data_IF_023012354152
#
_entry.id   IF_023012354152
#
_cell.length_a   1.000
_cell.length_b   1.000
_cell.length_c   1.000
_cell.angle_alpha   90.00
_cell.angle_beta   90.00
_cell.angle_gamma   90.00
#
_symmetry.space_group_name_H-M   'P 1'
#
loop_
_entity.id
_entity.type
_entity.pdbx_description
1 polymer ?
#
# COMPACT_ATOMS: atom_id res chain seq x y z
N UNK A 1 8.54 -0.96 -19.22
CA UNK A 1 8.58 -2.69 -19.78
C UNK A 1 7.32 -2.82 -18.76
N UNK A 2 6.22 -3.67 -18.92
CA UNK A 2 5.23 -3.82 -18.14
C UNK A 2 5.49 -5.28 -17.41
N UNK A 3 5.66 -4.95 -15.97
CA UNK A 3 6.18 -5.92 -15.28
C UNK A 3 4.87 -6.26 -14.53
N UNK A 4 4.97 -7.98 -14.64
CA UNK A 4 3.57 -8.86 -14.60
C UNK A 4 3.51 -9.29 -12.88
N UNK A 5 2.19 -7.92 -12.49
CA UNK A 5 2.16 -8.35 -10.68
C UNK A 5 1.83 -9.33 -10.56
N UNK A 6 1.42 -10.71 -11.25
CA UNK A 6 1.69 -12.22 -10.76
C UNK A 6 3.43 -12.74 -10.10
N UNK A 7 3.70 -12.20 -11.48
CA UNK A 7 5.07 -12.83 -10.98
C UNK A 7 6.03 -12.07 -9.95
N UNK A 8 5.67 -10.69 -9.76
CA UNK A 8 6.15 -10.35 -7.94
C UNK A 8 5.64 -10.91 -7.16
N UNK A 9 4.23 -10.84 -7.67
CA UNK A 9 3.19 -11.99 -6.27
C UNK A 9 3.84 -12.97 -5.81
N UNK A 10 4.26 -14.11 -6.58
CA UNK A 10 4.42 -15.03 -6.14
C UNK A 10 5.98 -14.59 -5.59
N UNK A 11 7.14 -14.11 -6.40
CA UNK A 11 8.40 -13.79 -6.13
C UNK A 11 8.68 -13.49 -4.31
N UNK A 12 7.77 -12.28 -4.63
CA UNK A 12 7.35 -11.62 -2.98
C UNK A 12 6.51 -11.84 -2.04
N UNK A 13 6.00 -13.12 -2.09
CA UNK A 13 5.13 -13.85 -0.92
C UNK A 13 5.89 -14.57 -0.21
N UNK A 14 6.91 -15.29 -1.29
CA UNK A 14 8.10 -16.25 -0.60
C UNK A 14 8.96 -15.42 0.36
N UNK A 15 9.56 -14.52 -0.63
CA UNK A 15 10.52 -13.58 0.02
C UNK A 15 9.76 -13.33 2.03
N UNK A 16 8.29 -12.37 1.61
CA UNK A 16 7.88 -12.29 2.78
C UNK A 16 7.57 -13.06 3.99
N UNK A 17 7.07 -14.03 3.51
CA UNK A 17 7.15 -15.37 4.55
C UNK A 17 8.53 -15.34 4.95
N UNK A 18 9.81 -15.76 4.19
CA UNK A 18 10.72 -16.00 5.15
C UNK A 18 11.50 -14.57 5.83
N UNK A 19 10.96 -13.77 5.47
CA UNK A 19 11.43 -12.32 6.09
C UNK A 19 10.48 -12.29 7.13
N UNK A 20 9.49 -12.38 7.50
CA UNK A 20 8.53 -12.63 9.09
C UNK A 20 9.10 -13.73 9.68
N UNK A 21 9.53 -14.99 9.27
CA UNK A 21 9.61 -16.04 9.66
C UNK A 21 11.30 -15.76 10.48
N UNK A 22 12.15 -14.72 9.87
CA UNK A 22 13.42 -14.80 10.57
C UNK A 22 13.63 -13.80 11.21
N UNK A 23 12.62 -12.53 11.41
CA UNK A 23 12.42 -11.58 11.76
C UNK A 23 10.75 -11.18 12.80
N UNK A 24 10.41 -12.49 13.23
CA UNK A 24 9.65 -12.70 13.96
C UNK A 24 8.13 -11.45 14.05
N UNK A 25 8.22 -11.23 12.59
CA UNK A 25 6.88 -10.61 12.28
C UNK A 25 5.26 -11.55 12.22
N UNK A 26 4.27 -11.00 13.25
CA UNK A 26 2.77 -11.85 13.29
C UNK A 26 2.94 -12.21 11.72
N UNK A 27 2.58 -13.30 11.46
CA UNK A 27 1.93 -13.77 10.21
C UNK A 27 0.96 -15.61 10.47
N UNK A 28 0.12 -15.59 9.31
CA UNK A 28 0.05 -16.92 9.38
C UNK A 28 -0.78 -17.34 7.94
N UNK A 29 -0.11 -18.25 7.67
CA UNK A 29 -0.63 -19.02 6.04
C UNK A 29 -1.93 -19.90 6.55
N UNK A 30 -3.09 -19.26 6.30
CA UNK A 30 -4.21 -19.37 6.81
C UNK A 30 -4.96 -20.02 5.53
N UNK A 31 -4.35 -20.39 4.20
CA UNK A 31 -4.95 -20.09 3.21
C UNK A 31 -6.39 -19.39 2.60
N UNK A 32 -6.47 -19.83 1.81
CA UNK A 32 -7.54 -18.96 0.74
C UNK A 32 -8.56 -19.86 -0.63
N UNK A 33 -9.93 -20.01 -0.21
CA UNK A 33 -10.83 -20.77 -1.10
C UNK A 33 -11.74 -19.40 -1.68
N UNK A 34 -10.89 -19.76 -3.00
CA UNK A 34 -12.03 -18.65 -3.91
C UNK A 34 -13.45 -19.58 -4.71
N UNK A 35 -14.51 -19.56 -4.47
CA UNK A 35 -15.94 -19.59 -4.24
C UNK A 35 -16.74 -19.36 -5.26
N UNK A 36 -17.14 -20.35 -6.30
CA UNK A 36 -17.96 -20.29 -7.25
C UNK A 36 -19.54 -20.45 -6.37
N UNK A 37 -20.44 -19.45 -6.38
CA UNK A 37 -21.85 -18.94 -5.44
C UNK A 37 -23.02 -19.95 -6.20
N UNK A 38 -22.68 -20.42 -8.06
CA UNK A 38 -22.99 -20.59 -9.10
C UNK A 38 -22.86 -21.37 -9.67
N UNK A 39 -23.30 -22.30 -10.43
CA UNK A 39 -23.12 -23.32 -11.08
C UNK A 39 -22.63 -22.78 -12.34
N UNK A 40 -22.93 -21.31 -13.30
CA UNK A 40 -22.19 -20.45 -13.80
C UNK A 40 -21.11 -20.29 -13.63
N UNK A 41 -20.39 -20.46 -12.46
CA UNK A 41 -19.21 -19.40 -12.30
C UNK A 41 -18.30 -20.79 -12.02
N UNK A 42 -18.43 -22.05 -12.01
CA UNK A 42 -17.66 -23.11 -11.96
C UNK A 42 -16.64 -23.00 -13.28
N UNK A 43 -16.76 -22.66 -14.31
CA UNK A 43 -15.85 -22.88 -15.11
C UNK A 43 -14.83 -21.65 -15.31
N UNK A 44 -14.48 -20.60 -14.26
CA UNK A 44 -14.24 -19.73 -13.78
C UNK A 44 -12.84 -20.13 -13.07
N UNK A 45 -12.95 -20.78 -11.93
CA UNK A 45 -12.73 -21.59 -10.95
C UNK A 45 -11.46 -22.61 -11.58
N UNK A 46 -11.68 -22.65 -13.06
CA UNK A 46 -10.14 -24.04 -13.62
C UNK A 46 -9.54 -22.88 -14.82
N UNK A 47 -10.21 -21.88 -15.08
CA UNK A 47 -9.37 -20.60 -15.25
C UNK A 47 -8.43 -19.84 -14.61
N UNK A 48 -8.91 -19.81 -13.40
CA UNK A 48 -7.97 -19.04 -12.08
C UNK A 48 -6.86 -20.75 -11.62
N UNK A 49 -7.17 -21.65 -11.65
CA UNK A 49 -6.31 -22.64 -11.66
C UNK A 49 -5.46 -22.93 -12.31
N UNK A 50 -5.73 -22.64 -13.71
CA UNK A 50 -4.64 -22.61 -14.86
C UNK A 50 -3.92 -21.84 -14.96
N UNK A 51 -4.51 -19.95 -14.74
CA UNK A 51 -3.93 -19.16 -14.77
C UNK A 51 -2.39 -18.91 -13.87
N UNK A 52 -2.85 -19.79 -11.99
CA UNK A 52 -2.33 -19.52 -10.91
C UNK A 52 -1.49 -20.68 -11.06
N UNK A 53 -1.46 -21.92 -11.55
CA UNK A 53 -0.72 -22.55 -12.00
C UNK A 53 0.20 -22.27 -12.70
N UNK A 54 0.34 -21.59 -13.84
CA UNK A 54 1.46 -20.99 -15.16
C UNK A 54 2.30 -19.81 -14.21
N UNK A 55 1.28 -19.38 -13.63
CA UNK A 55 1.80 -17.83 -12.39
C UNK A 55 3.15 -18.64 -11.19
N UNK A 56 2.84 -20.28 -11.38
CA UNK A 56 3.78 -20.63 -10.06
C UNK A 56 3.02 -20.45 -9.13
N UNK A 57 1.83 -20.44 -8.91
CA UNK A 57 1.12 -20.73 -7.77
C UNK A 57 1.01 -22.31 -6.72
N UNK A 58 1.85 -22.36 -5.79
CA UNK A 58 1.64 -24.73 -6.07
C UNK A 58 0.89 -24.52 -5.13
N UNK A 59 -0.17 -25.80 -5.27
CA UNK A 59 -0.40 -26.38 -4.05
C UNK A 59 -1.81 -26.07 -4.55
N UNK A 60 -2.65 -25.46 -5.68
CA UNK A 60 -3.63 -25.25 -6.48
C UNK A 60 -4.49 -25.95 -6.11
N UNK A 61 -5.81 -26.11 -5.81
CA UNK A 61 -6.90 -27.44 -5.69
C UNK A 61 -8.07 -27.03 -5.87
N UNK A 62 -8.69 -27.94 -7.03
CA UNK A 62 -10.03 -27.48 -7.33
C UNK A 62 -11.21 -28.85 -5.99
N UNK A 63 -11.67 -28.43 -5.21
CA UNK A 63 -12.60 -28.52 -4.20
C UNK A 63 -14.20 -28.62 -4.41
N UNK A 64 -14.91 -29.81 -4.67
CA UNK A 64 -16.35 -30.14 -4.28
C UNK A 64 -16.78 -28.96 -3.23
N UNK A 65 -18.53 -29.23 -3.52
CA UNK A 65 -18.49 -28.20 -2.43
C UNK A 65 -18.69 -29.00 -1.15
N UNK A 66 -18.91 -30.10 -1.10
CA UNK A 66 -19.32 -31.01 0.55
C UNK A 66 -17.94 -30.82 1.01
N UNK A 67 -16.82 -31.15 0.39
CA UNK A 67 -14.77 -30.55 1.09
C UNK A 67 -15.08 -29.02 1.08
N UNK A 68 -15.23 -28.16 0.81
CA UNK A 68 -15.51 -26.61 0.94
C UNK A 68 -15.91 -26.53 2.05
N UNK A 69 -17.10 -27.04 2.23
CA UNK A 69 -18.11 -26.46 3.29
C UNK A 69 -17.71 -27.67 4.90
N UNK A 70 -17.16 -28.63 4.37
CA UNK A 70 -16.78 -29.47 5.66
C UNK A 70 -15.09 -28.78 5.81
N UNK A 71 -14.92 -27.55 5.39
CA UNK A 71 -13.87 -27.26 5.58
C UNK A 71 -13.89 -25.86 6.80
N UNK A 72 -15.17 -25.38 6.14
CA UNK A 72 -15.74 -23.90 6.36
C UNK A 72 -17.63 -24.41 6.73
N UNK A 73 -18.18 -24.69 7.84
CA UNK A 73 -19.43 -25.22 7.64
C UNK A 73 -20.44 -24.33 7.70
N UNK A 74 -19.87 -22.76 7.65
CA UNK A 74 -20.05 -21.56 7.30
C UNK A 74 -20.72 -21.06 5.68
N UNK A 75 -19.75 -21.84 5.10
CA UNK A 75 -19.39 -21.40 3.67
C UNK A 75 -21.39 -22.00 2.60
N UNK A 76 -21.77 -21.46 2.11
CA UNK A 76 -21.87 -22.11 1.15
C UNK A 76 -21.35 -21.59 -0.55
N UNK A 77 -21.55 -22.66 -1.61
CA UNK A 77 -20.65 -22.90 -2.80
C UNK A 77 -21.12 -24.14 -3.32
N UNK A 78 -21.12 -23.91 -4.42
CA UNK A 78 -21.29 -24.93 -5.85
C UNK A 78 -20.00 -25.68 -6.21
N UNK A 79 -18.83 -25.09 -5.99
CA UNK A 79 -17.48 -25.15 -5.97
C UNK A 79 -16.59 -24.39 -5.55
N UNK A 80 -15.06 -24.67 -5.15
CA UNK A 80 -14.14 -24.31 -4.61
C UNK A 80 -12.46 -24.57 -5.48
N UNK A 81 -12.10 -23.30 -5.31
CA UNK A 81 -10.29 -23.44 -5.72
C UNK A 81 -10.08 -22.91 -4.13
N UNK A 82 -8.81 -24.18 -3.60
CA UNK A 82 -8.38 -23.92 -2.56
C UNK A 82 -6.68 -23.48 -3.11
N UNK A 83 -6.39 -22.18 -2.00
CA UNK A 83 -4.95 -22.23 -2.55
C UNK A 83 -4.39 -22.18 -0.96
N UNK A 84 -3.52 -23.12 -0.88
CA UNK A 84 -2.77 -23.35 0.58
C UNK A 84 -1.67 -22.33 1.46
N UNK A 85 -1.23 -21.77 0.08
CA UNK A 85 -0.03 -20.47 0.42
C UNK A 85 -0.59 -19.33 1.04
N UNK A 86 -1.57 -19.19 0.67
CA UNK A 86 -2.23 -17.45 0.95
C UNK A 86 -2.22 -17.70 2.47
N UNK A 87 -2.14 -16.20 2.55
CA UNK A 87 -2.33 -16.01 4.19
C UNK A 87 -2.23 -14.27 4.68
N UNK A 88 -2.12 -14.20 5.50
CA UNK A 88 -2.48 -12.82 6.25
C UNK A 88 -1.05 -12.16 6.84
N UNK A 89 -0.89 -10.68 7.31
CA UNK A 89 0.64 -10.73 7.83
C UNK A 89 -0.13 -9.15 8.81
N UNK A 90 0.39 -9.09 9.72
CA UNK A 90 0.53 -7.60 10.27
C UNK A 90 1.74 -6.49 9.50
N UNK A 91 0.65 -6.15 8.77
CA UNK A 91 1.79 -4.97 8.17
C UNK A 91 2.01 -3.44 8.74
N UNK A 92 1.60 -3.54 9.71
CA UNK A 92 2.02 -2.17 10.73
C UNK A 92 3.64 -3.06 11.46
N UNK A 93 3.93 -4.33 12.15
CA UNK A 93 4.83 -4.88 12.45
C UNK A 93 5.80 -5.03 11.17
N UNK A 94 5.14 -5.62 10.17
CA UNK A 94 6.53 -5.72 8.62
C UNK A 94 6.99 -4.61 8.45
N UNK A 95 6.45 -3.03 8.70
CA UNK A 95 6.99 -1.58 8.17
C UNK A 95 7.91 -1.47 9.30
N UNK A 96 7.74 -1.52 10.26
CA UNK A 96 8.37 -1.32 11.40
C UNK A 96 9.97 -2.29 11.66
N UNK A 97 9.54 -3.46 11.15
CA UNK A 97 10.69 -4.09 11.03
C UNK A 97 11.50 -4.02 10.26
N UNK A 98 11.06 -3.48 9.05
CA UNK A 98 11.65 -3.29 7.81
C UNK A 98 12.66 -1.61 8.21
N UNK A 99 11.67 -0.65 8.43
CA UNK A 99 12.24 0.58 9.23
C UNK A 99 13.76 0.34 10.65
N UNK A 100 13.48 -0.37 10.96
CA UNK A 100 14.51 -1.01 11.75
C UNK A 100 16.02 -1.48 10.99
N UNK A 101 15.27 -1.90 10.18
CA UNK A 101 16.42 -2.71 9.24
C UNK A 101 17.18 -1.99 8.56
N UNK A 102 16.18 -1.09 8.20
CA UNK A 102 17.26 0.16 7.25
C UNK A 102 17.75 1.23 8.00
N UNK A 103 17.63 1.64 9.44
CA UNK A 103 18.62 2.73 10.07
C UNK A 103 19.12 1.93 10.75
N UNK A 104 19.30 0.00 10.80
CA UNK A 104 20.62 -0.09 11.12
C UNK A 104 21.96 -0.34 10.12
N UNK A 105 21.21 -0.29 9.09
CA UNK A 105 21.90 0.20 7.63
C UNK A 105 22.30 1.71 7.12
N UNK A 106 22.06 2.65 8.44
CA UNK A 106 22.35 3.77 7.89
C UNK A 106 21.47 4.64 6.96
N UNK A 107 20.36 4.11 7.46
CA UNK A 107 18.79 5.16 6.34
C UNK A 107 18.24 6.02 7.74
N UNK A 108 17.92 7.12 7.26
CA UNK A 108 17.42 7.94 7.99
C UNK A 108 15.98 8.48 7.38
N UNK A 109 14.80 8.25 8.37
CA UNK A 109 13.55 8.91 8.14
C UNK A 109 13.08 10.36 8.40
N UNK A 110 12.86 10.66 7.65
CA UNK A 110 12.31 12.48 7.48
C UNK A 110 11.01 12.25 7.98
N UNK A 111 10.39 12.22 8.80
CA UNK A 111 8.99 12.06 8.85
C UNK A 111 8.10 13.48 9.12
N UNK A 112 6.77 13.82 8.57
CA UNK A 112 6.09 15.29 8.54
C UNK A 112 6.77 16.42 7.06
N UNK A 113 7.98 15.65 6.77
CA UNK A 113 8.55 15.86 5.80
C UNK A 113 7.80 15.90 3.98
N UNK A 114 7.67 17.02 3.42
CA UNK A 114 6.91 16.81 1.83
C UNK A 114 7.46 16.99 0.59
N UNK A 115 7.84 16.17 -0.06
CA UNK A 115 8.87 16.73 -1.02
C UNK A 115 7.62 17.13 -2.27
N UNK A 116 7.42 18.74 -2.20
CA UNK A 116 7.01 19.21 -3.42
C UNK A 116 6.81 19.20 -5.23
N UNK A 117 7.80 18.28 -4.93
CA UNK A 117 8.06 18.09 -6.92
C UNK A 117 9.99 18.72 -6.62
N UNK A 118 10.26 19.21 -7.63
CA UNK A 118 11.38 19.47 -8.10
C UNK A 118 11.62 20.12 -9.23
N UNK A 119 12.89 20.14 -9.96
CA UNK A 119 13.93 20.82 -11.35
C UNK A 119 14.46 19.04 -11.62
N UNK A 120 13.98 19.05 -12.99
CA UNK A 120 15.55 18.15 -13.46
C UNK A 120 16.32 19.08 -14.31
N UNK A 121 17.24 18.97 -14.28
CA UNK A 121 17.88 19.61 -14.96
C UNK A 121 19.92 19.15 -15.28
N UNK A 122 19.64 18.41 -16.97
CA UNK A 122 20.69 17.70 -17.34
C UNK A 122 20.33 16.32 -16.64
N UNK A 123 21.37 15.45 -16.23
CA UNK A 123 21.35 14.68 -15.32
C UNK A 123 21.36 13.97 -13.55
N UNK A 124 20.42 15.56 -13.46
CA UNK A 124 20.78 15.93 -11.88
C UNK A 124 19.16 15.95 -11.60
N UNK A 125 18.30 15.49 -10.42
CA UNK A 125 17.26 15.66 -9.82
C UNK A 125 17.37 16.88 -8.80
N UNK A 126 16.72 18.10 -9.05
CA UNK A 126 16.77 19.15 -7.54
C UNK A 126 15.30 18.75 -6.77
N UNK A 127 15.29 18.15 -5.91
CA UNK A 127 14.28 18.17 -5.09
C UNK A 127 13.75 19.50 -4.00
N UNK A 128 12.54 19.96 -4.04
CA UNK A 128 11.83 20.83 -2.82
C UNK A 128 11.11 20.13 -2.46
N UNK A 129 11.72 20.58 -1.06
CA UNK A 129 11.10 19.58 0.51
C UNK A 129 10.81 21.07 1.47
N UNK A 130 9.55 20.77 2.03
CA UNK A 130 8.91 21.37 3.13
C UNK A 130 8.26 20.58 4.21
N UNK A 131 8.13 20.75 5.43
CA UNK A 131 7.09 20.36 6.59
C UNK A 131 5.72 20.00 6.31
N UNK A 132 5.25 18.97 6.20
CA UNK A 132 4.04 18.20 5.70
C UNK A 132 2.71 19.38 6.53
N UNK A 133 2.86 19.98 7.56
CA UNK A 133 1.94 20.95 8.07
C UNK A 133 1.84 22.22 6.90
N UNK A 134 2.48 22.46 5.83
CA UNK A 134 2.06 23.31 5.34
C UNK A 134 1.35 22.54 3.78
N UNK A 135 1.23 21.58 3.69
CA UNK A 135 -0.48 21.08 2.97
C UNK A 135 -1.22 21.31 3.57
N UNK A 136 -1.79 21.17 4.70
CA UNK A 136 -2.61 21.54 5.17
C UNK A 136 -4.08 22.48 4.78
N UNK A 137 -3.63 23.51 4.20
CA UNK A 137 -3.76 24.47 4.29
C UNK A 137 -3.47 24.99 2.42
N UNK A 138 -2.74 24.25 2.02
CA UNK A 138 -2.37 24.32 0.28
C UNK A 138 -3.79 24.61 -0.53
N UNK A 139 -4.20 25.37 -0.69
CA UNK A 139 -5.01 25.69 -1.66
C UNK A 139 -4.96 25.55 -3.31
N UNK A 140 -5.63 25.79 -4.62
CA UNK A 140 -5.27 25.80 -5.88
C UNK A 140 -4.98 27.65 -5.78
N UNK A 141 -4.16 27.69 -6.73
CA UNK A 141 -3.27 29.16 -7.02
C UNK A 141 -2.61 29.34 -5.40
N UNK A 142 -2.37 29.26 -4.20
CA UNK A 142 -0.96 29.04 -3.40
C UNK A 142 0.01 28.78 -3.45
N UNK A 143 1.03 29.57 -3.27
CA UNK A 143 2.79 29.24 -3.69
C UNK A 143 2.91 28.79 -2.60
N UNK A 144 3.63 27.50 -2.58
CA UNK A 144 4.46 26.80 -1.25
C UNK A 144 5.96 27.31 -1.81
N UNK A 145 6.27 27.56 -0.60
CA UNK A 145 7.82 27.66 -0.74
C UNK A 145 8.50 26.85 -0.22
N UNK A 146 9.72 26.07 -0.78
CA UNK A 146 10.30 25.28 -0.41
C UNK A 146 11.45 25.81 0.63
N UNK A 147 10.97 24.82 2.06
CA UNK A 147 12.12 25.40 2.90
C UNK A 147 13.51 24.95 2.66
N UNK A 148 13.77 23.24 2.59
CA UNK A 148 14.89 22.98 1.75
C UNK A 148 14.67 22.87 0.44
N UNK A 149 16.35 22.43 -0.14
CA UNK A 149 16.35 22.06 -1.42
C UNK A 149 17.55 20.49 -1.03
N UNK A 150 17.21 19.46 -1.76
CA UNK A 150 18.08 18.23 -2.22
C UNK A 150 18.64 18.13 -3.17
N UNK A 151 19.35 17.40 -3.51
CA UNK A 151 20.30 17.50 -4.96
C UNK A 151 21.03 15.84 -4.78
N UNK A 152 20.16 14.85 -4.41
CA UNK A 152 20.38 13.60 -4.38
C UNK A 152 21.10 13.10 -5.99
N UNK A 153 21.75 12.04 -5.49
CA UNK A 153 22.02 11.01 -7.01
C UNK A 153 20.81 10.20 -7.17
N UNK A 154 20.22 9.96 -6.43
CA UNK A 154 18.99 8.63 -6.68
C UNK A 154 17.62 9.09 -5.70
N UNK A 155 16.70 9.17 -7.02
CA UNK A 155 15.74 9.36 -6.55
C UNK A 155 14.37 8.32 -6.62
N UNK A 156 13.46 7.72 -5.72
CA UNK A 156 12.95 7.20 -5.70
C UNK A 156 11.45 7.20 -5.48
N UNK A 157 10.67 7.87 -6.39
CA UNK A 157 9.34 7.69 -6.47
C UNK A 157 8.21 6.66 -6.16
N UNK A 158 8.19 6.82 -4.57
CA UNK A 158 6.92 5.40 -4.11
C UNK A 158 6.14 6.19 -3.09
N UNK A 159 5.57 7.06 -3.56
CA UNK A 159 4.70 7.68 -2.80
C UNK A 159 2.96 8.09 -2.91
N UNK A 160 2.89 6.54 -3.42
CA UNK A 160 1.48 5.66 -3.07
C UNK A 160 0.45 6.30 -4.32
N UNK A 161 -0.57 7.05 -3.45
CA UNK A 161 -1.61 7.73 -4.16
C UNK A 161 -1.01 8.68 -4.92
N UNK A 162 -0.11 9.90 -4.01
CA UNK A 162 0.80 10.92 -4.94
C UNK A 162 1.98 10.86 -5.73
N UNK A 163 1.86 9.50 -6.17
CA UNK A 163 3.45 9.15 -7.08
C UNK A 163 2.99 9.91 -8.17
N UNK A 164 1.98 9.91 -9.29
CA UNK A 164 1.53 10.46 -10.76
C UNK A 164 1.93 12.07 -10.05
N UNK A 165 0.66 12.31 -8.73
CA UNK A 165 0.64 14.34 -8.74
C UNK A 165 2.07 14.60 -8.31
N UNK A 166 3.14 13.44 -7.75
CA UNK A 166 4.33 13.73 -7.73
C UNK A 166 5.23 13.99 -8.90
N UNK A 167 5.10 13.02 -9.57
CA UNK A 167 5.81 13.23 -10.53
C UNK A 167 5.65 14.21 -11.91
N UNK A 168 4.36 14.61 -11.82
CA UNK A 168 4.22 15.89 -12.54
C UNK A 168 4.67 16.93 -12.18
N UNK A 169 5.23 17.07 -10.63
CA UNK A 169 5.76 18.41 -10.30
C UNK A 169 6.95 18.14 -10.41
N UNK A 170 7.57 17.31 -10.90
CA UNK A 170 9.13 17.36 -11.26
C UNK A 170 9.38 18.06 -12.60
N UNK A 171 9.50 19.41 -12.69
CA UNK A 171 9.91 20.10 -14.00
C UNK A 171 10.90 19.53 -14.67
N UNK A 172 10.59 19.21 -16.11
CA UNK A 172 11.49 18.68 -16.99
C UNK A 172 11.09 17.45 -16.86
N UNK A 173 10.40 16.55 -16.25
CA UNK A 173 10.06 15.36 -16.90
C UNK A 173 8.86 15.57 -18.05
N UNK A 174 9.34 14.48 -19.23
CA UNK A 174 8.42 14.18 -20.16
C UNK A 174 6.52 14.22 -20.04
N UNK A 175 5.98 14.65 -20.03
CA UNK A 175 4.38 14.35 -19.68
C UNK A 175 3.96 12.70 -20.11
N UNK A 176 4.56 12.74 -21.69
CA UNK A 176 4.18 11.32 -22.08
C UNK A 176 4.44 9.93 -21.73
N UNK A 177 5.40 10.56 -20.32
CA UNK A 177 5.77 9.28 -19.32
C UNK A 177 4.84 9.17 -17.86
N UNK A 178 3.88 9.89 -18.15
CA UNK A 178 3.18 9.64 -17.22
C UNK A 178 1.76 9.41 -17.18
N UNK A 179 1.41 8.26 -16.71
CA UNK A 179 0.41 7.72 -16.58
C UNK A 179 -1.29 8.60 -16.03
N UNK A 180 -2.50 8.37 -16.60
CA UNK A 180 -3.30 8.74 -15.85
C UNK A 180 -4.06 7.95 -14.59
N UNK A 181 -3.95 8.91 -13.51
CA UNK A 181 -4.22 8.16 -11.81
C UNK A 181 -5.83 8.53 -11.89
N UNK A 182 -6.41 7.18 -11.24
CA UNK A 182 -7.55 7.04 -10.74
C UNK A 182 -7.56 6.62 -9.72
N UNK A 183 -8.35 6.48 -8.42
CA UNK A 183 -8.66 6.48 -7.09
C UNK A 183 -9.67 5.80 -7.01
N UNK A 184 -9.31 4.01 -6.30
CA UNK A 184 -10.39 3.21 -5.71
C UNK A 184 -10.73 3.16 -4.37
N UNK A 185 -12.06 3.41 -3.61
CA UNK A 185 -12.10 3.33 -2.67
C UNK A 185 -12.69 1.80 -2.49
N UNK A 186 -12.32 1.76 -0.90
CA UNK A 186 -12.77 0.19 -0.71
C UNK A 186 -12.55 -0.27 0.89
N UNK A 187 -14.20 -0.06 1.12
CA UNK A 187 -14.69 -0.31 2.63
C UNK A 187 -14.56 -1.64 3.10
N UNK A 188 -14.80 -1.36 4.10
CA UNK A 188 -14.64 -2.81 4.95
C UNK A 188 -15.52 -2.63 6.18
N UNK A 189 -16.21 -4.12 6.24
CA UNK A 189 -17.06 -3.94 7.65
C UNK A 189 -16.81 -5.02 8.42
N UNK A 190 -16.61 -4.90 9.62
CA UNK A 190 -16.10 -5.95 10.31
C UNK A 190 -17.72 -6.90 11.01
N UNK A 191 -17.32 -8.13 11.06
CA UNK A 191 -18.62 -8.69 11.76
C UNK A 191 -18.61 -8.92 13.80
N UNK A 192 -19.42 -8.36 13.67
CA UNK A 192 -20.08 -8.39 15.24
C UNK A 192 -21.26 -9.33 15.22
N UNK A 193 -21.31 -9.20 16.83
CA UNK A 193 -22.62 -10.05 17.45
C UNK A 193 -22.71 -11.71 16.76
N UNK A 194 -21.37 -12.50 16.83
CA UNK A 194 -21.61 -13.71 16.60
C UNK A 194 -20.60 -14.16 17.90
N UNK A 195 -20.96 -16.04 18.15
CA UNK A 195 -20.55 -16.26 19.40
C UNK A 195 -19.24 -16.42 18.82
N UNK A 196 -18.41 -16.55 17.48
CA UNK A 196 -17.17 -17.25 17.45
C UNK A 196 -17.02 -16.47 15.76
N UNK A 197 -15.90 -16.65 15.59
CA UNK A 197 -15.65 -16.15 13.60
C UNK A 197 -16.10 -17.99 13.11
N UNK A 198 -16.55 -17.11 11.87
CA UNK A 198 -17.36 -18.11 11.01
C UNK A 198 -16.70 -19.00 10.12
N UNK A 199 -15.62 -18.42 10.11
CA UNK A 199 -14.70 -19.11 8.72
C UNK A 199 -13.02 -18.92 9.45
N UNK A 200 -11.95 -19.94 9.21
CA UNK A 200 -10.45 -19.69 9.15
C UNK A 200 -9.21 -19.57 8.09
N UNK A 201 -10.53 -19.79 6.66
CA UNK A 201 -9.62 -19.14 6.17
C UNK A 201 -10.32 -18.08 5.18
N UNK A 202 -9.18 -17.86 4.18
CA UNK A 202 -9.75 -16.03 3.38
C UNK A 202 -11.20 -16.74 2.41
N UNK A 203 -12.46 -16.04 2.37
CA UNK A 203 -13.31 -16.58 1.48
C UNK A 203 -13.25 -14.96 0.28
N UNK A 204 -13.23 -15.93 -1.09
CA UNK A 204 -12.88 -14.88 -2.26
C UNK A 204 -14.13 -15.23 -2.96
N UNK A 205 -14.85 -14.28 -3.05
CA UNK A 205 -16.24 -15.54 -4.25
C UNK A 205 -15.83 -14.94 -5.71
N UNK A 206 -15.99 -15.63 -6.88
CA UNK A 206 -15.95 -15.24 -7.91
C UNK A 206 -16.44 -13.97 -8.51
N UNK A 207 -15.49 -12.69 -9.01
CA UNK A 207 -15.92 -12.26 -9.17
C UNK A 207 -16.72 -11.61 -10.65
N UNK A 208 -18.07 -11.00 -9.93
CA UNK A 208 -18.97 -10.74 -11.41
C UNK A 208 -18.85 -9.54 -12.32
N UNK A 209 -19.41 -9.21 -13.43
CA UNK A 209 -18.61 -8.40 -13.96
C UNK A 209 -19.87 -7.58 -14.07
N UNK A 210 -19.31 -6.16 -13.05
CA UNK A 210 -20.37 -5.07 -12.56
C UNK A 210 -20.66 -5.27 -10.71
N UNK A 211 -20.44 -6.77 -10.33
CA UNK A 211 -20.80 -7.59 -9.06
C UNK A 211 -19.89 -6.61 -8.18
N UNK A 212 -19.94 -6.55 -7.03
CA UNK A 212 -18.88 -6.81 -5.53
C UNK A 212 -18.50 -7.85 -5.27
N UNK A 213 -17.52 -7.67 -5.56
CA UNK A 213 -16.49 -8.79 -4.40
C UNK A 213 -15.98 -8.29 -3.49
N UNK A 214 -16.92 -8.83 -2.79
CA UNK A 214 -16.74 -8.45 -1.26
C UNK A 214 -16.03 -9.99 -0.73
N UNK A 215 -14.76 -9.67 -0.24
CA UNK A 215 -13.89 -10.88 -0.22
C UNK A 215 -14.48 -10.86 1.83
N UNK A 216 -14.09 -12.30 2.68
CA UNK A 216 -13.66 -12.68 3.84
C UNK A 216 -11.94 -12.74 4.01
N UNK A 217 -11.81 -11.68 4.66
CA UNK A 217 -10.40 -11.56 5.48
C UNK A 217 -10.44 -11.53 6.69
N UNK A 218 -9.22 -12.09 7.17
CA UNK A 218 -8.85 -12.20 8.58
C UNK A 218 -8.12 -11.59 9.26
N UNK A 219 -8.12 -11.31 10.59
CA UNK A 219 -6.94 -10.69 11.27
C UNK A 219 -6.23 -11.70 12.24
N UNK A 220 -5.04 -11.29 12.45
CA UNK A 220 -4.72 -12.48 13.51
C UNK A 220 -4.80 -13.25 14.59
N UNK A 221 -6.13 -12.72 15.04
CA UNK A 221 -7.16 -12.89 16.28
C UNK A 221 -8.13 -13.49 15.76
N UNK A 222 -8.26 -13.57 14.26
CA UNK A 222 -9.53 -14.71 13.77
C UNK A 222 -10.73 -13.60 13.49
N UNK A 223 -10.65 -12.25 13.87
CA UNK A 223 -12.07 -11.59 13.70
C UNK A 223 -12.20 -11.09 12.34
N UNK A 224 -12.84 -11.51 11.85
CA UNK A 224 -13.50 -10.98 10.11
C UNK A 224 -13.61 -10.27 10.28
N UNK A 225 -13.75 -9.53 8.70
CA UNK A 225 -14.03 -8.43 8.09
C UNK A 225 -14.20 -8.99 6.60
N UNK A 226 -15.34 -8.16 6.22
CA UNK A 226 -16.30 -7.90 4.56
C UNK A 226 -15.45 -6.84 3.88
N UNK A 227 -15.04 -7.20 3.19
CA UNK A 227 -14.42 -6.11 2.21
C UNK A 227 -13.37 -6.28 0.87
N UNK A 228 -12.86 -5.46 0.28
CA UNK A 228 -13.24 -4.65 0.32
C UNK A 228 -14.30 -4.34 -1.01
N UNK A 229 -14.88 -3.10 -0.93
CA UNK A 229 -15.99 -3.01 -1.88
C UNK A 229 -15.20 -2.04 -3.31
N UNK A 230 -15.75 -1.54 -4.15
CA UNK A 230 -14.94 -0.52 -5.06
C UNK A 230 -16.16 0.48 -5.09
N UNK A 231 -15.53 1.57 -4.82
CA UNK A 231 -16.06 2.58 -5.00
C UNK A 231 -15.20 4.31 -6.10
N UNK A 232 -15.25 4.32 -7.00
CA UNK A 232 -14.90 4.93 -7.98
C UNK A 232 -14.38 6.62 -7.66
N UNK A 233 -13.43 7.10 -7.30
CA UNK A 233 -13.43 8.07 -6.94
C UNK A 233 -13.34 9.79 -7.80
N UNK A 234 -14.08 10.44 -8.16
CA UNK A 234 -13.93 11.65 -9.14
C UNK A 234 -13.96 12.81 -8.96
N UNK A 235 -13.67 13.96 -10.07
CA UNK A 235 -13.55 15.52 -9.35
C UNK A 235 -12.38 15.72 -8.27
N UNK A 236 -11.38 14.81 -7.93
CA UNK A 236 -10.02 15.11 -7.49
C UNK A 236 -9.52 16.47 -8.20
N UNK A 237 -9.40 16.98 -7.61
CA UNK A 237 -8.04 18.63 -8.38
C UNK A 237 -6.85 17.51 -7.52
N UNK A 238 -5.95 18.21 -8.81
CA UNK A 238 -4.44 17.97 -8.78
C UNK A 238 -3.64 18.31 -7.18
N UNK A 239 -4.16 19.13 -6.56
CA UNK A 239 -3.86 19.09 -5.49
C UNK A 239 -4.19 18.38 -3.97
N UNK A 240 -5.59 17.95 -4.03
CA UNK A 240 -6.47 17.16 -3.16
C UNK A 240 -5.52 15.69 -3.62
N UNK A 241 -5.39 15.58 -4.81
CA UNK A 241 -5.23 14.20 -5.18
C UNK A 241 -3.18 13.75 -4.55
N UNK A 242 -2.63 15.12 -4.50
CA UNK A 242 -0.93 15.50 -4.00
C UNK A 242 -1.01 15.30 -2.74
N UNK A 243 -1.98 15.58 -2.01
CA UNK A 243 -1.50 15.98 -0.63
C UNK A 243 -2.72 14.77 0.24
N UNK A 244 -3.00 13.77 -0.26
CA UNK A 244 -3.67 13.15 -0.09
C UNK A 244 -5.11 13.61 0.55
N UNK A 245 -5.73 14.37 0.40
CA UNK A 245 -6.91 14.69 0.83
C UNK A 245 -8.27 14.22 0.30
N UNK A 246 -8.09 12.70 0.49
CA UNK A 246 -9.14 12.16 0.08
C UNK A 246 -10.60 11.90 1.44
N UNK A 247 -11.29 11.33 1.23
CA UNK A 247 -13.08 10.93 1.98
C UNK A 247 -12.22 9.76 2.53
N UNK A 248 -11.73 9.29 3.63
CA UNK A 248 -11.56 7.39 4.29
C UNK A 248 -12.71 7.06 5.54
N UNK A 249 -14.06 8.04 5.67
CA UNK A 249 -14.96 7.36 6.01
C UNK A 249 -15.60 6.48 5.85
N UNK A 250 -16.06 5.73 6.74
CA UNK A 250 -17.10 4.29 6.39
C UNK A 250 -18.38 4.70 6.87
N UNK A 251 -19.91 5.41 5.96
CA UNK A 251 -21.25 5.27 6.65
C UNK A 251 -21.45 3.86 6.73
N UNK A 252 -22.13 4.17 8.07
CA UNK A 252 -22.76 2.61 8.17
C UNK A 252 -23.99 1.99 7.03
N UNK A 253 -25.12 2.94 6.76
CA UNK A 253 -25.32 2.65 5.77
C UNK A 253 -25.49 1.78 4.46
N UNK A 254 -24.07 1.95 4.09
CA UNK A 254 -23.38 1.45 3.10
C UNK A 254 -23.07 0.15 3.71
N UNK A 255 -23.35 -0.63 4.79
CA UNK A 255 -23.36 -2.29 5.21
C UNK A 255 -25.01 -2.57 4.05
N UNK A 256 -25.55 -2.33 4.10
CA UNK A 256 -26.82 -2.01 3.15
C UNK A 256 -26.60 -2.89 2.25
N UNK A 257 -25.59 -2.48 1.04
CA UNK A 257 -25.17 -3.27 -0.12
C UNK A 257 -24.22 -4.60 0.08
N UNK A 258 -23.70 -4.71 0.91
CA UNK A 258 -22.83 -5.58 1.75
C UNK A 258 -23.63 -6.59 2.07
N UNK A 259 -24.47 -7.14 2.66
CA UNK A 259 -25.30 -8.05 2.87
C UNK A 259 -25.79 -9.24 1.92
N UNK A 260 -26.96 -8.50 0.77
CA UNK A 260 -27.01 -9.54 -0.15
C UNK A 260 -25.80 -10.01 -0.89
N UNK A 261 -24.43 -9.66 -1.23
CA UNK A 261 -23.86 -10.10 -1.72
C UNK A 261 -22.59 -11.14 -0.65
N UNK A 262 -22.42 -10.97 0.81
CA UNK A 262 -22.23 -11.70 0.97
C UNK A 262 -23.13 -13.00 1.70
N UNK A 263 -23.92 -12.71 1.62
CA UNK A 263 -25.38 -13.62 2.04
C UNK A 263 -24.99 -14.56 0.65
N UNK A 264 -24.66 -14.68 -0.64
CA UNK A 264 -24.21 -15.30 -1.72
C UNK A 264 -23.52 -16.62 -1.15
N UNK A 265 -22.24 -16.44 -0.77
CA UNK A 265 -21.60 -17.40 0.13
C UNK A 265 -21.77 -17.71 1.69
N UNK A 266 -22.28 -16.67 2.31
CA UNK A 266 -22.75 -16.80 3.75
C UNK A 266 -24.19 -16.89 4.46
N UNK A 267 -24.44 -17.40 3.78
CA UNK A 267 -26.64 -17.17 4.50
C UNK A 267 -26.78 -16.72 5.34
N UNK A 268 -26.21 -18.16 6.59
CA UNK A 268 -26.21 -17.13 8.33
C UNK A 268 -26.07 -15.86 8.09
N UNK A 269 -25.32 -14.88 7.66
CA UNK A 269 -24.93 -13.28 8.37
C UNK A 269 -26.51 -12.93 8.31
N UNK A 270 -26.51 -12.69 9.66
CA UNK A 270 -27.39 -12.12 10.77
C UNK A 270 -27.87 -10.54 10.13
N UNK A 271 -29.00 -10.01 10.40
CA UNK A 271 -28.82 -8.56 10.32
C UNK A 271 -28.30 -7.77 11.15
N UNK A 272 -27.73 -6.65 11.00
CA UNK A 272 -27.48 -5.68 12.19
C UNK A 272 -25.76 -6.45 12.63
N UNK A 273 -25.23 -7.17 11.61
CA UNK A 273 -24.16 -7.95 12.46
C UNK A 273 -22.95 -7.35 11.68
N UNK A 274 -23.00 -6.38 10.84
CA UNK A 274 -22.35 -5.73 10.10
C UNK A 274 -22.01 -3.94 10.52
N UNK A 275 -20.37 -3.95 11.45
CA UNK A 275 -20.11 -2.67 12.11
C UNK A 275 -19.31 -1.97 11.35
N UNK A 276 -19.35 -0.72 11.11
CA UNK A 276 -18.28 0.07 10.17
C UNK A 276 -16.70 0.06 10.46
N UNK A 277 -16.36 -1.03 9.68
CA UNK A 277 -14.87 -0.75 9.88
C UNK A 277 -13.53 0.40 9.52
N UNK A 278 -12.86 0.16 8.12
CA UNK A 278 -11.60 1.09 7.57
C UNK A 278 -12.44 1.17 6.29
N UNK A 279 -11.73 2.12 5.68
CA UNK A 279 -11.71 2.56 4.11
C UNK A 279 -10.38 2.43 3.61
N UNK A 280 -9.97 1.85 2.66
CA UNK A 280 -8.32 2.27 2.05
C UNK A 280 -8.82 2.71 0.42
N UNK A 281 -7.72 3.98 -0.15
CA UNK A 281 -7.79 4.05 -1.54
C UNK A 281 -7.07 3.27 -2.48
N UNK A 282 -6.92 2.65 -3.45
CA UNK A 282 -5.91 1.88 -4.37
C UNK A 282 -5.47 3.44 -5.59
N UNK A 283 -4.62 2.95 -5.44
CA UNK A 283 -3.39 4.04 -7.07
C UNK A 283 -3.43 3.49 -7.81
N UNK A 284 -4.95 3.64 -9.01
CA UNK A 284 -5.22 2.92 -9.94
C UNK A 284 -4.75 3.70 -11.22
N UNK A 285 -4.17 2.39 -12.30
CA UNK A 285 -3.51 3.87 -13.69
C UNK A 285 -4.57 3.22 -14.94
N UNK A 286 -6.12 2.76 -14.47
CA UNK A 286 -7.24 2.32 -15.15
C UNK A 286 -8.18 2.37 -14.74
N UNK A 287 -8.81 3.42 -15.29
CA UNK A 287 -10.34 3.99 -14.83
C UNK A 287 -11.51 2.86 -14.97
N UNK A 288 -12.99 3.03 -14.58
CA UNK A 288 -14.14 2.31 -14.53
C UNK A 288 -14.03 1.78 -15.74
N UNK A 289 -15.00 0.65 -15.86
CA UNK A 289 -14.73 -0.09 -17.71
C UNK A 289 -13.42 -0.28 -18.50
N UNK A 290 -12.18 0.12 -17.82
CA UNK A 290 -10.63 -0.13 -18.43
C UNK A 290 -10.23 -1.30 -18.55
N UNK A 291 -9.69 -2.06 -19.21
CA UNK A 291 -8.67 -3.34 -19.01
C UNK A 291 -8.15 -2.86 -17.38
N UNK A 292 -7.82 -3.45 -16.51
CA UNK A 292 -6.62 -3.61 -15.61
C UNK A 292 -5.43 -3.26 -16.16
N UNK A 293 -4.79 -1.95 -15.55
CA UNK A 293 -3.42 -1.77 -15.65
C UNK A 293 -2.55 -2.27 -14.62
N UNK A 294 -1.59 -3.24 -15.10
CA UNK A 294 -0.53 -3.82 -14.16
C UNK A 294 0.43 -2.53 -13.73
N UNK A 295 1.57 -2.84 -12.51
CA UNK A 295 2.17 -2.13 -11.94
C UNK A 295 3.26 -1.26 -12.89
N UNK A 296 3.52 0.10 -12.96
CA UNK A 296 4.26 0.95 -13.63
C UNK A 296 5.66 0.90 -12.91
N UNK A 297 6.78 0.69 -13.24
CA UNK A 297 8.15 0.70 -12.57
C UNK A 297 8.98 1.36 -13.98
N UNK A 298 9.20 2.68 -13.72
CA UNK A 298 9.90 2.80 -14.78
C UNK A 298 11.25 3.84 -14.32
N UNK A 299 12.28 3.66 -14.94
CA UNK A 299 13.90 4.12 -14.71
C UNK A 299 14.17 5.28 -15.71
N UNK A 300 15.57 5.24 -15.70
CA UNK A 300 16.27 6.12 -17.10
C UNK A 300 16.19 5.00 -18.37
N UNK A 301 15.98 4.23 -18.41
CA UNK A 301 15.84 3.39 -19.73
C UNK A 301 14.35 3.19 -20.18
N UNK A 302 13.73 3.96 -19.46
CA UNK A 302 12.53 4.76 -19.82
C UNK A 302 12.20 5.81 -20.31
N UNK A 303 12.18 7.03 -19.50
CA UNK A 303 12.03 8.20 -19.43
C UNK A 303 13.25 9.03 -19.42
N UNK A 304 14.63 8.58 -19.40
CA UNK A 304 15.71 9.37 -19.58
C UNK A 304 16.35 9.97 -18.53
N UNK A 305 15.64 9.86 -17.76
CA UNK A 305 16.32 10.68 -16.21
C UNK A 305 17.20 9.90 -15.58
N UNK A 306 18.20 10.40 -15.21
CA UNK A 306 19.50 9.72 -14.83
C UNK A 306 19.13 9.82 -12.75
N UNK A 307 19.36 8.81 -12.41
CA UNK A 307 18.64 8.62 -10.58
C UNK A 307 17.43 8.85 -10.59
N UNK A 308 15.83 8.69 -11.43
CA UNK A 308 14.75 8.70 -11.16
C UNK A 308 14.27 7.46 -11.36
N UNK A 309 13.70 7.08 -10.66
CA UNK A 309 12.77 5.43 -10.24
C UNK A 309 11.44 5.98 -10.18
N UNK A 310 10.40 5.75 -10.87
CA UNK A 310 8.99 6.17 -10.29
C UNK A 310 8.21 4.63 -10.52
N UNK A 311 7.76 4.55 -9.15
CA UNK A 311 6.74 3.18 -8.54
C UNK A 311 4.98 3.99 -8.57
N UNK A 312 4.16 3.69 -9.77
CA UNK A 312 2.88 4.34 -10.41
C UNK A 312 2.28 3.20 -10.40
N UNK A 313 0.89 3.39 -9.80
CA UNK A 313 -0.04 2.18 -9.78
C UNK A 313 0.08 0.78 -8.66
N UNK A 314 1.02 1.01 -7.73
CA UNK A 314 1.13 0.00 -6.97
C UNK A 314 0.01 -0.13 -5.41
N UNK A 315 -1.06 -0.95 -6.35
CA UNK A 315 -2.36 -1.25 -5.78
C UNK A 315 -1.69 -2.99 -5.39
N UNK A 316 -3.54 -3.76 -5.52
CA UNK A 316 -3.15 -4.95 -4.70
C UNK A 316 -2.63 -5.62 -5.60
N UNK A 317 -1.17 -6.30 -5.94
CA UNK A 317 -0.63 -7.37 -4.47
C UNK A 317 -0.07 -6.70 -4.09
N UNK A 318 0.53 -5.32 -3.78
CA UNK A 318 1.50 -4.47 -3.88
C UNK A 318 2.81 -4.45 -2.44
N UNK A 319 1.57 -4.96 -1.23
CA UNK A 319 2.51 -5.45 -0.12
C UNK A 319 2.88 -6.78 0.47
N UNK A 320 2.20 -7.76 -0.48
CA UNK A 320 2.78 -9.07 -0.73
C UNK A 320 4.01 -8.96 -1.73
N UNK A 321 3.81 -8.40 -2.75
CA UNK A 321 4.93 -8.10 -4.23
C UNK A 321 6.30 -6.61 -3.57
N UNK A 322 6.05 -5.97 -2.18
CA UNK A 322 6.85 -5.28 -1.94
C UNK A 322 8.42 -5.72 -2.02
N UNK A 323 8.84 -6.68 -1.52
CA UNK A 323 9.58 -6.71 -1.31
C UNK A 323 10.39 -7.84 -3.02
N UNK A 324 10.15 -7.77 -3.53
CA UNK A 324 10.26 -8.34 -5.60
C UNK A 324 10.21 -6.70 -5.90
N UNK A 325 9.55 -6.10 -5.63
CA UNK A 325 9.56 -4.66 -6.50
C UNK A 325 10.86 -3.88 -5.69
N UNK A 326 11.26 -4.09 -4.39
CA UNK A 326 12.56 -3.58 -4.18
C UNK A 326 13.61 -3.89 -4.66
N UNK A 327 13.51 -5.87 -4.75
CA UNK A 327 14.56 -6.16 -5.20
C UNK A 327 14.88 -5.95 -7.02
N UNK A 328 13.73 -5.51 -7.47
CA UNK A 328 14.15 -5.28 -8.93
C UNK A 328 14.17 -3.82 -9.27
N UNK A 329 13.91 -3.16 -8.21
CA UNK A 329 14.92 -1.63 -8.32
C UNK A 329 15.76 -1.64 -7.94
N UNK A 330 16.60 -2.32 -7.18
CA UNK A 330 18.09 -2.01 -6.93
C UNK A 330 18.64 -2.99 -7.65
N UNK A 331 18.52 -4.10 -8.35
CA UNK A 331 18.92 -4.67 -9.61
C UNK A 331 18.77 -3.99 -10.76
N UNK A 332 18.11 -3.24 -11.49
CA UNK A 332 17.87 -2.88 -12.30
C UNK A 332 18.59 -1.37 -12.82
N UNK A 333 18.64 -0.61 -11.22
CA UNK A 333 19.25 0.67 -11.49
C UNK A 333 20.68 0.70 -10.95
N UNK A 334 21.25 -0.50 -10.64
CA UNK A 334 22.84 -0.27 -10.34
C UNK A 334 23.30 0.40 -9.37
N UNK A 335 23.11 0.36 -8.39
CA UNK A 335 23.29 1.95 -7.31
C UNK A 335 24.69 1.60 -6.86
N UNK A 336 25.41 0.68 -7.43
CA UNK A 336 27.19 0.47 -7.08
C UNK A 336 28.57 1.51 -7.47
N UNK A 337 27.96 2.41 -7.91
CA UNK A 337 28.79 3.46 -8.43
C UNK A 337 28.71 4.66 -7.17
N UNK A 338 27.71 4.73 -6.22
CA UNK A 338 27.59 6.05 -5.01
C UNK A 338 28.82 5.37 -3.88
N UNK A 339 30.37 5.85 -4.70
CA UNK A 339 31.49 6.05 -3.50
C UNK A 339 31.35 7.30 -3.08
N UNK A 340 30.97 7.34 -1.64
CA UNK A 340 31.30 8.72 -1.34
C UNK A 340 32.70 8.91 -1.41
N UNK A 341 32.56 9.98 -2.43
CA UNK A 341 34.38 10.38 -2.44
C UNK A 341 34.00 12.07 -1.41
N UNK A 342 34.45 12.22 0.05
CA UNK A 342 34.74 13.21 0.68
C UNK A 342 35.76 13.64 0.05
N UNK A 343 35.60 15.01 -0.26
CA UNK A 343 36.63 15.83 -1.04
C UNK A 343 35.62 17.64 -0.04
N UNK A 344 36.31 17.58 0.44
CA UNK A 344 36.14 18.90 1.31
C UNK A 344 35.86 20.15 0.73
N UNK A 345 34.30 20.01 0.57
CA UNK A 345 33.54 21.79 1.00
C UNK A 345 32.26 21.71 1.50
N UNK A 346 32.06 22.78 2.27
CA UNK A 346 30.61 22.70 3.21
C UNK A 346 30.86 22.31 4.86
N UNK A 347 31.70 23.70 5.33
CA UNK A 347 31.63 23.64 6.62
C UNK A 347 30.74 24.77 7.39
N UNK A 348 29.71 25.10 6.34
CA UNK A 348 29.18 26.50 7.45
C UNK A 348 27.93 26.37 6.91
N UNK A 349 26.76 25.95 5.96
CA UNK A 349 25.27 25.53 5.92
C UNK A 349 24.94 24.17 7.26
N UNK A 350 25.68 23.30 7.90
CA UNK A 350 25.73 21.99 9.15
C UNK A 350 25.03 22.59 9.71
N UNK A 351 25.76 23.55 10.44
CA UNK A 351 25.07 23.87 12.14
C UNK A 351 23.68 24.53 12.20
N UNK A 352 23.14 25.43 10.95
CA UNK A 352 21.50 25.14 11.53
C UNK A 352 20.66 24.11 11.27
N UNK A 353 21.05 23.10 10.58
CA UNK A 353 20.24 22.00 10.34
C UNK A 353 20.26 21.38 11.58
N UNK A 354 21.33 20.60 11.79
CA UNK A 354 21.36 20.03 13.14
C UNK A 354 20.97 20.81 14.53
N UNK A 355 20.95 22.22 14.27
CA UNK A 355 20.57 22.81 15.75
C UNK A 355 19.04 23.24 15.59
N UNK A 356 18.63 22.71 13.98
CA UNK A 356 16.83 23.50 13.87
C UNK A 356 16.35 21.59 14.57
N UNK A 357 17.18 20.98 14.13
CA UNK A 357 16.43 19.59 14.45
C UNK A 357 17.03 18.71 15.37
N UNK A 358 18.12 19.47 16.55
CA UNK A 358 18.62 19.44 17.62
C UNK A 358 17.23 19.87 18.45
N UNK A 359 16.59 21.36 18.13
CA UNK A 359 15.89 21.91 19.33
C UNK A 359 14.50 21.42 19.04
N UNK A 360 13.94 20.68 18.17
CA UNK A 360 12.91 20.22 17.69
C UNK A 360 13.05 18.79 17.85
N UNK A 361 13.83 17.78 18.71
CA UNK A 361 13.97 17.03 18.87
C UNK A 361 14.07 15.97 17.88
N UNK A 362 14.20 16.00 16.84
CA UNK A 362 13.83 15.17 15.60
C UNK A 362 15.33 14.33 15.21
N UNK A 363 15.90 14.81 15.96
CA UNK A 363 17.57 13.42 15.39
C UNK A 363 18.64 14.33 16.67
N UNK A 364 19.25 12.68 17.28
CA UNK A 364 20.68 12.64 17.88
C UNK A 364 21.72 12.88 17.05
N UNK A 365 22.52 13.78 16.51
CA UNK A 365 24.03 13.92 16.14
C UNK A 365 24.10 12.48 15.06
N UNK A 366 24.26 13.24 13.76
CA UNK A 366 25.11 12.76 12.54
C UNK A 366 25.13 14.15 11.73
N UNK A 367 26.41 13.82 11.21
CA UNK A 367 27.21 14.57 10.21
C UNK A 367 27.83 14.09 8.81
N UNK A 368 26.42 13.78 7.80
CA UNK A 368 27.26 13.19 6.39
C UNK A 368 26.19 13.95 5.22
N UNK A 369 26.54 13.69 3.85
CA UNK A 369 25.93 14.40 2.75
C UNK A 369 25.03 13.82 2.47
N UNK A 370 23.73 13.73 2.01
CA UNK A 370 22.73 12.80 1.22
C UNK A 370 23.22 11.91 -0.23
N UNK A 371 23.03 11.01 -0.21
CA UNK A 371 23.42 10.36 -1.46
C UNK A 371 22.07 9.57 -2.00
N UNK A 372 21.52 9.66 -1.12
CA UNK A 372 19.68 8.68 -1.97
C UNK A 372 18.16 9.46 -0.90
N UNK A 373 17.69 9.57 -1.81
CA UNK A 373 16.12 10.31 -0.99
C UNK A 373 14.94 9.29 -1.94
N UNK A 374 14.19 8.37 -0.84
CA UNK A 374 12.88 7.81 -1.34
C UNK A 374 11.83 8.77 -0.81
N UNK A 375 10.96 9.03 -1.80
CA UNK A 375 9.93 9.81 -0.90
C UNK A 375 8.60 8.65 -1.03
N UNK A 376 8.17 8.54 0.33
CA UNK A 376 7.32 7.51 0.68
C UNK A 376 5.50 8.06 1.12
N UNK A 377 4.48 7.46 0.94
CA UNK A 377 3.50 7.68 1.90
C UNK A 377 3.53 6.55 2.72
N UNK A 378 3.39 6.66 4.18
CA UNK A 378 3.46 5.61 5.08
C UNK A 378 2.13 5.92 6.05
N UNK A 379 0.90 5.95 5.86
CA UNK A 379 0.11 6.30 6.73
C UNK A 379 -0.20 4.65 7.58
N UNK A 380 0.17 5.02 8.94
CA UNK A 380 -0.58 3.80 9.86
C UNK A 380 -1.52 3.85 10.00
N UNK A 381 -3.06 3.18 10.10
CA UNK A 381 -4.26 3.18 10.41
C UNK A 381 -3.71 2.17 11.58
N UNK A 382 -4.45 2.85 12.99
CA UNK A 382 -4.16 2.23 14.22
C UNK A 382 -5.71 1.65 14.21
N UNK A 383 -6.34 0.73 14.64
CA UNK A 383 -7.35 0.00 14.95
C UNK A 383 -7.75 -0.07 16.62
N UNK A 384 -8.09 1.62 17.17
CA UNK A 384 -8.31 1.33 18.40
C UNK A 384 -9.09 0.95 19.05
N UNK A 385 -9.65 -0.10 19.36
CA UNK A 385 -11.21 -0.85 19.50
C UNK A 385 -10.69 -0.63 21.48
N UNK A 386 -11.78 0.15 21.63
CA UNK A 386 -12.32 0.50 23.34
C UNK A 386 -13.58 0.31 23.67
N UNK A 387 -13.82 -0.68 25.06
CA UNK A 387 -14.76 -1.27 24.95
C UNK A 387 -15.48 -0.16 25.63
N UNK A 388 -15.32 0.37 26.60
CA UNK A 388 -15.87 1.19 27.63
C UNK A 388 -17.21 2.72 27.39
N UNK A 389 -18.15 2.71 27.51
CA UNK A 389 -19.16 3.25 26.93
C UNK A 389 -18.84 4.40 28.37
N UNK A 390 -18.15 5.18 28.87
CA UNK A 390 -18.41 6.01 29.99
C UNK A 390 -17.10 7.20 29.41
N UNK A 391 -17.81 8.41 29.28
CA UNK A 391 -17.07 9.69 29.18
C UNK A 391 -16.60 10.15 30.65
N UNK A 392 -14.70 10.01 30.30
CA UNK A 392 -13.97 10.72 31.35
C UNK A 392 -12.95 11.14 31.00
N UNK A 393 -12.55 12.41 30.60
CA UNK A 393 -10.99 12.97 30.28
C UNK A 393 -9.69 11.93 30.18
N UNK A 394 -9.15 11.50 29.29
CA UNK A 394 -7.70 11.07 29.45
C UNK A 394 -6.69 11.01 28.72
N UNK A 395 -5.96 12.27 28.90
CA UNK A 395 -4.61 12.39 28.21
C UNK A 395 -4.62 12.08 26.89
N UNK A 396 -4.04 13.20 26.14
CA UNK A 396 -3.26 12.95 24.66
C UNK A 396 -2.29 12.20 24.63
N UNK A 397 -2.01 10.50 24.17
CA UNK A 397 -0.91 9.85 23.66
C UNK A 397 -0.79 10.32 22.06
N UNK A 398 0.22 10.94 21.35
CA UNK A 398 0.02 11.09 20.55
C UNK A 398 0.37 10.03 19.54
N UNK A 399 -1.04 9.50 18.18
CA UNK A 399 -0.55 8.58 17.58
C UNK A 399 0.30 9.21 16.53
N UNK A 400 1.36 8.63 15.94
CA UNK A 400 2.25 8.60 14.80
C UNK A 400 1.21 8.54 13.45
N UNK A 401 0.26 9.46 13.11
CA UNK A 401 -0.19 9.33 11.81
C UNK A 401 0.91 10.60 11.02
N UNK A 402 1.74 9.39 10.46
CA UNK A 402 2.81 10.81 9.35
C UNK A 402 2.23 10.47 7.76
N UNK A 403 1.89 11.38 7.56
CA UNK A 403 1.29 11.56 5.96
C UNK A 403 2.20 11.52 4.57
N UNK A 404 3.47 11.91 4.95
CA UNK A 404 4.43 11.75 4.27
C UNK A 404 6.07 11.69 5.10
N UNK A 405 7.01 10.50 4.47
CA UNK A 405 7.57 10.06 5.05
C UNK A 405 8.62 10.19 3.62
N UNK A 406 9.93 11.19 4.21
CA UNK A 406 11.23 10.79 3.24
C UNK A 406 12.25 10.36 4.03
N UNK A 407 12.49 9.84 3.07
CA UNK A 407 14.13 8.09 3.66
C UNK A 407 15.31 8.63 2.77
N UNK A 408 16.12 8.70 4.07
CA UNK A 408 17.25 9.88 3.03
C UNK A 408 18.45 8.27 3.52
N UNK A 409 19.04 7.96 2.86
CA UNK A 409 20.48 6.85 2.92
C UNK A 409 21.65 7.63 2.49
N UNK A 410 22.83 7.91 3.04
CA UNK A 410 23.68 8.03 3.34
C UNK A 410 24.88 7.23 2.77
#
# INVERSE_FOLDING_TARGET
MYISQAKFCVKGRDMVYKYCSEHDVPHKQIGKLIVATRESEVSKLNELLVRGTENGVNGLRLMEASEAMKMEPELQCAKALFSPVSGIVDTHSLMLSLVGEAENYGAIFSYNTAVLGGNIKGNQVELFVTGSQHLDNWNEGDRLQAELRLLPEVVINSAGLAAVPLAKRLMGLDSSYLPTAYYARGHYFSLSKTKGSPFRHLIYPIPEDGGLGVHVTLDLEGQVKFGPDVEWISGVSDIASFSNRFDYSVRPDRSEIFYPEIRKYYPLLKEGSLEPGYAGIRPKLSGPGMTPSDFVIQGQDVHGVSGLVNLFGIESPGVTASMAIADYVTSQYNFHGIRVQLTSVIARLHNHFIQWMEDRGLVSGVKEPVSFVMACEIRLLELVHSPDNSAKEFGRKGTLCAHDVMIVVH
#
